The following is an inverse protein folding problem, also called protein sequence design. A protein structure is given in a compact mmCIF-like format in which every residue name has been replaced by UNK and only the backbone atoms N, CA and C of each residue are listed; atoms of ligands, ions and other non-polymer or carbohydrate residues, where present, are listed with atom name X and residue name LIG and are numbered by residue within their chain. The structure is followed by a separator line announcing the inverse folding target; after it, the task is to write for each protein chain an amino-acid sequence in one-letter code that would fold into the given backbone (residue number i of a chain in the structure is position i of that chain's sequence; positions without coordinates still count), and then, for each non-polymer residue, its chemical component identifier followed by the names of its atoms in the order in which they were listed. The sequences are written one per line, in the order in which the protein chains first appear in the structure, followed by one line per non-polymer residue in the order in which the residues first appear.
data_IF_856887945787
#
_entry.id   IF_856887945787
#
_cell.length_a   1.000
_cell.length_b   1.000
_cell.length_c   1.000
_cell.angle_alpha   90.00
_cell.angle_beta   90.00
_cell.angle_gamma   90.00
#
_symmetry.space_group_name_H-M   'P 1'
#
loop_
_entity.id
_entity.type
_entity.pdbx_description
1 polymer ?
#
# COMPACT_ATOMS: atom_id res chain seq x y z
N UNK A 1 31.26 -1.78 34.17
CA UNK A 1 30.77 -0.91 32.35
C UNK A 1 31.30 -2.26 31.37
N UNK A 2 30.38 -3.06 31.01
CA UNK A 2 31.43 -4.69 30.45
C UNK A 2 31.10 -4.18 28.67
N UNK A 3 32.47 -4.24 28.39
CA UNK A 3 32.97 -3.72 27.23
C UNK A 3 32.84 -5.30 26.47
N UNK A 4 31.56 -4.70 25.54
CA UNK A 4 31.31 -5.96 24.72
C UNK A 4 32.31 -6.33 23.21
N UNK A 5 33.09 -7.02 23.76
CA UNK A 5 34.25 -7.67 22.74
C UNK A 5 33.57 -7.56 21.33
N UNK A 6 34.20 -7.04 20.32
CA UNK A 6 33.65 -6.87 19.19
C UNK A 6 33.63 -8.24 18.60
N UNK A 7 32.14 -8.76 18.57
CA UNK A 7 31.70 -10.05 18.10
C UNK A 7 31.73 -10.32 16.72
N UNK A 8 32.49 -11.56 16.94
CA UNK A 8 32.66 -12.23 15.74
C UNK A 8 31.35 -12.77 14.69
N UNK A 9 31.14 -11.83 13.91
CA UNK A 9 29.88 -12.04 13.01
C UNK A 9 30.02 -13.20 12.49
N UNK A 10 28.70 -14.18 12.11
CA UNK A 10 29.57 -15.54 11.54
C UNK A 10 29.57 -15.51 10.61
N UNK A 11 30.08 -16.35 10.14
CA UNK A 11 31.08 -16.70 8.72
C UNK A 11 29.46 -16.15 7.50
N UNK A 12 28.22 -17.17 8.04
CA UNK A 12 27.33 -16.61 7.16
C UNK A 12 26.74 -15.33 7.25
N UNK A 13 26.55 -14.61 8.41
CA UNK A 13 26.49 -12.97 8.66
C UNK A 13 27.02 -12.56 7.05
N UNK A 14 28.62 -12.69 7.47
CA UNK A 14 29.38 -11.46 6.05
C UNK A 14 29.54 -12.47 5.06
N UNK A 15 29.14 -13.58 4.81
CA UNK A 15 28.73 -14.05 3.00
C UNK A 15 27.41 -13.47 2.53
N UNK A 16 25.89 -13.34 3.12
CA UNK A 16 24.76 -12.83 2.85
C UNK A 16 25.20 -11.04 2.98
N UNK A 17 25.61 -10.30 3.34
CA UNK A 17 26.19 -9.32 3.64
C UNK A 17 26.86 -9.11 2.00
N UNK A 18 27.63 -9.91 1.61
CA UNK A 18 28.61 -9.45 0.67
C UNK A 18 27.49 -9.95 -0.62
N UNK A 19 26.59 -10.60 -0.39
CA UNK A 19 25.57 -11.28 -1.38
C UNK A 19 24.68 -9.82 -1.45
N UNK A 20 23.94 -9.25 -0.51
CA UNK A 20 23.05 -8.25 -0.59
C UNK A 20 23.68 -6.83 -1.07
N UNK A 21 25.24 -6.75 -0.95
CA UNK A 21 25.85 -5.39 -1.63
C UNK A 21 25.93 -5.62 -2.87
N UNK A 22 25.95 -7.10 -3.06
CA UNK A 22 26.45 -7.74 -4.93
C UNK A 22 24.44 -6.79 -5.66
N UNK A 23 23.68 -7.25 -5.27
CA UNK A 23 22.43 -6.75 -5.30
C UNK A 23 21.96 -5.56 -5.89
N UNK A 24 22.33 -4.79 -4.15
CA UNK A 24 21.67 -3.19 -3.96
C UNK A 24 22.87 -2.44 -3.81
N UNK A 25 22.81 -1.24 -4.10
CA UNK A 25 24.72 -0.49 -4.30
C UNK A 25 24.14 0.45 -3.34
N UNK A 26 22.96 0.73 -3.09
CA UNK A 26 22.59 2.30 -2.38
C UNK A 26 21.60 1.91 -1.54
N UNK A 27 21.26 2.02 -0.45
CA UNK A 27 22.36 2.67 0.27
C UNK A 27 22.98 1.68 1.02
N UNK A 28 24.46 2.12 1.03
CA UNK A 28 25.80 1.22 1.39
C UNK A 28 25.20 0.79 2.90
N UNK A 29 25.33 -0.53 2.97
CA UNK A 29 24.92 -0.93 4.54
C UNK A 29 26.66 -1.36 4.64
N UNK A 30 27.12 -1.64 5.51
CA UNK A 30 28.32 -2.18 6.35
C UNK A 30 28.14 -3.04 7.04
N UNK A 31 27.05 -3.36 8.23
CA UNK A 31 26.73 -4.54 9.03
C UNK A 31 25.18 -4.55 8.90
N UNK A 32 25.13 -5.92 9.38
CA UNK A 32 23.66 -6.30 9.37
C UNK A 32 22.49 -4.99 10.10
N UNK A 33 23.18 -4.40 11.48
CA UNK A 33 22.18 -3.59 11.23
C UNK A 33 21.78 -2.37 11.06
N UNK A 34 22.64 -1.94 10.08
CA UNK A 34 22.34 -1.02 9.08
C UNK A 34 21.35 -1.32 7.81
N UNK A 35 20.28 -2.79 7.92
CA UNK A 35 19.34 -3.13 7.06
C UNK A 35 18.46 -2.75 8.07
N UNK A 36 18.29 -2.43 9.31
CA UNK A 36 17.27 -2.35 10.64
C UNK A 36 16.01 -1.17 9.81
N UNK A 37 16.79 -0.25 8.76
CA UNK A 37 15.49 0.56 8.52
C UNK A 37 14.68 0.19 7.35
N UNK A 38 14.72 -1.46 6.50
CA UNK A 38 14.02 -1.70 5.69
C UNK A 38 14.39 -1.15 4.34
N UNK A 39 15.00 -0.18 4.09
CA UNK A 39 15.46 0.07 2.86
C UNK A 39 16.08 -0.96 1.80
N UNK A 40 17.11 -1.05 1.96
CA UNK A 40 17.61 -2.08 1.36
C UNK A 40 16.79 -3.70 0.95
N UNK A 41 15.77 -4.40 1.88
CA UNK A 41 14.84 -5.14 2.02
C UNK A 41 13.67 -5.03 0.88
N UNK A 42 13.21 -3.20 0.82
CA UNK A 42 12.41 -3.08 -0.07
C UNK A 42 13.36 -2.73 -1.52
N UNK A 43 14.24 -2.64 -1.83
CA UNK A 43 14.90 -2.70 -3.07
C UNK A 43 15.30 -4.05 -3.11
N UNK A 44 16.09 -4.95 -2.48
CA UNK A 44 16.11 -6.31 -2.84
C UNK A 44 14.53 -7.17 -3.37
N UNK A 45 13.43 -6.63 -2.85
CA UNK A 45 12.33 -7.30 -3.39
C UNK A 45 12.14 -6.43 -4.49
N UNK A 46 12.17 -5.57 -4.77
CA UNK A 46 11.37 -5.12 -6.12
C UNK A 46 12.53 -5.59 -7.40
N UNK A 47 14.39 -5.75 -6.97
CA UNK A 47 14.64 -6.60 -8.00
C UNK A 47 14.50 -8.24 -7.94
N UNK A 48 14.34 -8.94 -7.05
CA UNK A 48 14.08 -10.03 -7.02
C UNK A 48 12.45 -10.56 -7.48
N UNK A 49 11.40 -10.04 -7.23
CA UNK A 49 10.11 -9.71 -7.77
C UNK A 49 9.77 -8.67 -8.27
N UNK A 50 10.01 -7.94 -9.77
CA UNK A 50 9.59 -6.72 -9.88
C UNK A 50 8.11 -6.87 -10.52
N UNK A 51 7.71 -5.54 -9.87
CA UNK A 51 6.05 -5.27 -10.02
C UNK A 51 5.66 -5.39 -8.67
N UNK A 52 5.93 -5.96 -8.11
CA UNK A 52 5.60 -6.42 -6.36
C UNK A 52 5.50 -4.96 -5.39
N UNK A 53 6.29 -4.10 -5.62
CA UNK A 53 6.88 -3.15 -4.96
C UNK A 53 7.12 -1.44 -5.67
N UNK A 54 6.68 -0.56 -5.69
CA UNK A 54 6.93 0.32 -6.27
C UNK A 54 8.14 1.33 -5.13
N UNK A 55 9.34 1.60 -6.06
CA UNK A 55 9.83 2.19 -5.68
C UNK A 55 9.57 3.17 -5.18
N UNK A 56 8.59 4.34 -5.70
CA UNK A 56 8.32 5.47 -5.12
C UNK A 56 8.18 5.69 -3.64
N UNK A 57 7.49 4.56 -3.59
CA UNK A 57 6.86 4.31 -2.02
C UNK A 57 7.97 4.40 -0.83
N UNK A 58 9.28 4.41 -1.44
CA UNK A 58 10.51 4.02 -0.67
C UNK A 58 10.98 5.15 0.35
N UNK A 59 10.43 5.04 1.64
CA UNK A 59 11.10 6.35 2.31
C UNK A 59 13.04 5.93 2.50
N UNK A 60 13.66 6.64 1.25
CA UNK A 60 15.21 6.00 1.30
C UNK A 60 16.31 6.95 2.45
N UNK A 61 15.32 7.47 2.76
CA UNK A 61 16.13 8.41 4.15
C UNK A 61 15.60 8.29 5.74
N UNK A 62 15.21 7.76 6.20
CA UNK A 62 14.24 7.09 7.16
C UNK A 62 15.28 8.04 8.50
N UNK A 63 14.67 9.06 8.68
CA UNK A 63 14.76 10.32 10.25
C UNK A 63 14.74 9.16 11.35
N UNK A 64 13.23 8.70 11.65
CA UNK A 64 12.89 7.82 12.51
C UNK A 64 12.02 6.72 12.29
N UNK A 65 11.50 5.98 13.57
CA UNK A 65 11.13 4.60 13.69
C UNK A 65 9.76 4.53 13.02
N UNK A 66 9.29 5.44 12.82
CA UNK A 66 8.03 5.52 12.08
C UNK A 66 8.41 5.28 10.31
N UNK A 67 9.08 6.09 9.97
CA UNK A 67 9.58 5.79 8.68
C UNK A 67 10.24 4.72 8.23
N UNK A 68 10.48 3.94 9.20
CA UNK A 68 11.10 2.20 9.25
C UNK A 68 10.34 1.59 8.89
N UNK A 69 9.34 1.65 10.01
CA UNK A 69 8.31 0.90 9.96
C UNK A 69 7.27 0.66 8.63
N UNK A 70 7.49 2.25 8.58
CA UNK A 70 6.69 2.31 6.66
C UNK A 70 6.97 1.75 5.89
N UNK A 71 8.52 1.43 5.74
CA UNK A 71 9.45 1.07 4.55
C UNK A 71 8.82 -1.39 4.93
N UNK A 72 8.90 -1.43 6.12
CA UNK A 72 8.48 -2.67 6.92
C UNK A 72 6.93 -3.20 6.44
N UNK A 73 6.02 -2.36 6.05
CA UNK A 73 4.85 -1.90 5.50
C UNK A 73 4.08 -2.29 4.31
N UNK A 74 5.52 -1.79 3.53
CA UNK A 74 5.16 -1.58 2.18
C UNK A 74 5.90 -3.06 1.22
N UNK A 75 6.82 -3.52 3.08
CA UNK A 75 7.84 -5.31 2.33
C UNK A 75 6.42 -5.97 2.70
N UNK A 76 5.74 -5.96 3.50
CA UNK A 76 4.65 -6.81 3.92
C UNK A 76 4.02 -7.32 2.87
N UNK A 77 3.20 -5.80 2.45
CA UNK A 77 2.46 -5.66 0.78
C UNK A 77 2.91 -6.40 0.13
N UNK A 78 4.09 -6.25 -0.50
CA UNK A 78 4.89 -6.83 -1.18
C UNK A 78 5.03 -8.07 -1.26
N UNK A 79 5.08 -9.16 -0.21
CA UNK A 79 5.62 -10.67 -0.03
C UNK A 79 3.94 -11.30 -0.23
N UNK A 80 2.85 -10.25 0.54
CA UNK A 80 1.20 -10.84 0.05
C UNK A 80 1.25 -10.48 -1.68
N UNK A 81 1.38 -9.39 -2.19
CA UNK A 81 1.16 -9.87 -3.47
C UNK A 81 2.37 -10.74 -4.42
N UNK A 82 3.45 -11.24 -3.70
CA UNK A 82 4.38 -12.23 -4.19
C UNK A 82 3.42 -13.41 -3.94
N UNK A 83 2.61 -13.64 -3.35
CA UNK A 83 1.97 -14.93 -2.72
C UNK A 83 3.45 -15.97 -1.62
N UNK A 84 3.78 -14.87 -1.49
CA UNK A 84 4.89 -15.26 -0.22
C UNK A 84 4.50 -15.25 1.16
N UNK A 85 4.14 -16.35 1.58
CA UNK A 85 3.42 -16.63 2.96
C UNK A 85 4.95 -16.77 3.66
N UNK A 86 5.49 -15.36 4.46
CA UNK A 86 6.64 -15.25 5.21
C UNK A 86 5.82 -14.02 6.30
N UNK A 87 6.46 -14.31 7.52
CA UNK A 87 6.36 -13.48 8.68
C UNK A 87 7.90 -13.38 9.39
N UNK A 88 7.75 -11.72 9.54
CA UNK A 88 8.97 -11.33 10.46
C UNK A 88 8.55 -10.56 11.45
N UNK A 89 9.17 -10.28 12.91
CA UNK A 89 9.11 -9.21 13.63
C UNK A 89 9.60 -7.63 13.25
N UNK A 90 8.51 -7.19 12.72
CA UNK A 90 9.05 -5.71 12.45
C UNK A 90 9.79 -4.69 13.51
N UNK A 91 9.25 -5.56 14.69
CA UNK A 91 9.99 -4.29 15.83
C UNK A 91 11.64 -5.17 16.29
N UNK A 92 11.30 -6.16 16.07
CA UNK A 92 12.87 -6.84 16.60
C UNK A 92 13.96 -6.47 15.33
N UNK A 93 13.07 -6.44 13.94
CA UNK A 93 13.84 -5.94 12.56
C UNK A 93 14.74 -4.35 12.97
N UNK A 94 13.74 -3.05 13.37
CA UNK A 94 13.66 -2.18 13.21
C UNK A 94 14.55 -1.98 14.35
N UNK A 95 14.96 -2.61 15.67
CA UNK A 95 15.94 -2.50 16.36
C UNK A 95 16.96 -3.12 16.34
N UNK A 96 17.04 -3.67 15.41
CA UNK A 96 18.94 -4.51 14.67
C UNK A 96 18.86 -5.62 15.14
N UNK A 97 17.72 -6.38 15.57
CA UNK A 97 18.28 -7.42 16.21
C UNK A 97 18.76 -8.59 15.30
N UNK A 98 19.72 -9.06 14.90
CA UNK A 98 20.96 -10.05 14.40
C UNK A 98 20.35 -11.20 14.32
N UNK A 99 19.51 -11.67 14.79
CA UNK A 99 18.81 -13.04 14.52
C UNK A 99 17.67 -12.35 13.46
N UNK A 100 16.57 -12.09 13.73
CA UNK A 100 15.82 -11.60 12.71
C UNK A 100 16.24 -11.22 11.58
N UNK A 101 17.23 -10.39 11.57
CA UNK A 101 18.04 -9.78 9.87
C UNK A 101 18.82 -10.81 9.52
N UNK A 102 19.40 -11.52 10.28
CA UNK A 102 20.20 -12.97 9.58
C UNK A 102 18.84 -13.62 8.84
N UNK A 103 17.88 -14.45 9.37
CA UNK A 103 16.54 -14.94 8.99
C UNK A 103 15.71 -14.40 7.97
N UNK A 104 15.79 -12.85 7.65
CA UNK A 104 15.53 -12.15 7.04
C UNK A 104 16.62 -12.34 5.24
N UNK A 105 17.52 -12.00 6.05
CA UNK A 105 18.75 -12.43 4.57
C UNK A 105 18.38 -13.45 4.06
N UNK A 106 18.27 -14.48 4.75
CA UNK A 106 18.12 -15.91 4.37
C UNK A 106 17.13 -16.47 3.77
N UNK A 107 16.04 -15.81 3.76
CA UNK A 107 14.59 -16.03 3.39
C UNK A 107 15.11 -15.22 1.78
N UNK A 108 15.32 -13.83 1.24
CA UNK A 108 15.77 -13.07 0.28
C UNK A 108 16.80 -13.91 -0.41
N UNK A 109 17.57 -14.35 0.08
CA UNK A 109 18.78 -15.21 -0.73
C UNK A 109 18.14 -16.30 -1.40
N UNK A 110 17.33 -17.43 -0.77
CA UNK A 110 16.38 -18.38 -0.81
C UNK A 110 15.68 -18.24 -2.33
N UNK A 111 14.99 -16.81 -2.12
CA UNK A 111 13.91 -16.65 -3.44
C UNK A 111 14.62 -15.90 -4.31
N UNK A 112 16.13 -15.70 -4.63
CA UNK A 112 17.13 -15.62 -5.75
C UNK A 112 17.22 -17.18 -5.90
N UNK A 113 17.76 -18.58 -5.43
CA UNK A 113 18.04 -19.63 -5.63
C UNK A 113 17.05 -20.30 -6.34
N UNK A 114 15.57 -20.13 -6.10
CA UNK A 114 15.00 -20.45 -6.60
C UNK A 114 13.87 -19.65 -7.81
N UNK A 115 14.67 -19.94 -9.00
CA UNK A 115 14.34 -19.77 -10.30
C UNK A 115 12.17 -19.55 -10.70
N UNK A 116 11.42 -18.79 -10.57
CA UNK A 116 9.84 -18.53 -10.33
C UNK A 116 9.57 -19.16 -11.28
N UNK A 117 9.02 -21.05 -10.36
CA UNK A 117 8.45 -21.45 -11.74
C UNK A 117 6.66 -21.29 -11.22
N UNK A 118 6.46 -20.23 -10.07
CA UNK A 118 5.17 -19.82 -10.09
C UNK A 118 4.55 -18.62 -10.81
N UNK A 119 5.51 -17.82 -11.09
CA UNK A 119 4.78 -16.84 -11.56
C UNK A 119 4.85 -16.26 -12.88
N UNK A 120 5.03 -17.40 -14.41
CA UNK A 120 4.57 -17.70 -15.39
C UNK A 120 3.06 -18.12 -15.66
N UNK A 121 2.63 -18.14 -14.52
CA UNK A 121 1.15 -18.39 -14.70
C UNK A 121 0.31 -17.73 -14.71
N UNK A 122 0.25 -15.97 -14.44
CA UNK A 122 -0.81 -15.43 -14.52
C UNK A 122 -0.58 -14.32 -15.48
N UNK A 123 -0.06 -14.74 -16.62
CA UNK A 123 -0.65 -13.65 -17.99
C UNK A 123 -2.43 -13.43 -17.70
N UNK A 124 -3.17 -12.72 -16.93
CA UNK A 124 -4.00 -12.53 -16.99
C UNK A 124 -4.56 -12.08 -18.50
N UNK A 125 -5.52 -12.39 -18.87
CA UNK A 125 -6.17 -12.10 -20.45
C UNK A 125 -5.95 -11.04 -20.44
N UNK A 126 -5.11 -9.99 -21.06
CA UNK A 126 -5.13 -8.71 -21.33
C UNK A 126 -6.98 -8.69 -21.85
N UNK A 127 -7.80 -9.16 -21.82
CA UNK A 127 -9.38 -8.63 -21.92
C UNK A 127 -9.21 -7.05 -22.53
N UNK A 128 -8.50 -6.69 -23.34
CA UNK A 128 -8.99 -5.04 -24.22
C UNK A 128 -10.48 -4.70 -24.13
N UNK A 129 -10.62 -4.58 -23.60
CA UNK A 129 -12.43 -4.15 -24.15
C UNK A 129 -12.82 -2.50 -22.73
N UNK A 130 -11.30 -2.45 -22.60
CA UNK A 130 -11.93 -0.58 -22.25
C UNK A 130 -12.26 0.33 -23.59
N UNK A 131 -13.84 1.09 -23.81
CA UNK A 131 -13.90 2.04 -24.67
C UNK A 131 -13.22 2.83 -24.84
N UNK A 132 -12.34 3.52 -25.95
CA UNK A 132 -11.44 4.66 -25.83
C UNK A 132 -11.98 5.92 -24.65
N UNK A 133 -11.08 6.29 -24.03
CA UNK A 133 -11.15 7.54 -23.01
C UNK A 133 -10.69 8.25 -23.86
N UNK A 134 -11.44 8.90 -24.22
CA UNK A 134 -11.39 10.41 -24.85
C UNK A 134 -10.86 11.63 -24.36
N UNK A 135 -9.58 11.75 -24.24
CA UNK A 135 -8.32 12.73 -23.60
C UNK A 135 -9.68 13.96 -23.29
N UNK A 136 -9.38 14.49 -22.11
CA UNK A 136 -9.91 15.91 -21.71
C UNK A 136 -8.99 16.79 -22.25
N UNK A 137 -9.72 17.15 -23.40
CA UNK A 137 -8.57 18.87 -23.87
C UNK A 137 -9.04 18.69 -25.41
N UNK A 138 -9.54 18.01 -26.17
CA UNK A 138 -10.17 18.36 -27.43
C UNK A 138 -11.91 18.88 -27.88
N UNK A 139 -12.08 19.44 -27.22
CA UNK A 139 -12.86 20.59 -27.48
C UNK A 139 -12.55 21.31 -28.90
N UNK A 140 -13.16 20.61 -29.54
CA UNK A 140 -13.48 20.85 -31.16
C UNK A 140 -14.57 21.87 -31.42
N UNK A 141 -14.22 22.96 -31.78
CA UNK A 141 -14.66 24.17 -31.88
C UNK A 141 -15.98 24.22 -33.26
N UNK A 142 -16.99 23.29 -33.45
CA UNK A 142 -17.75 23.45 -34.48
C UNK A 142 -19.30 23.27 -34.31
N UNK A 143 -19.69 24.59 -34.85
CA UNK A 143 -21.40 24.50 -35.10
C UNK A 143 -22.96 23.80 -33.88
N UNK A 144 -23.09 24.66 -33.45
CA UNK A 144 -24.46 24.68 -33.05
C UNK A 144 -25.27 26.22 -33.14
N UNK A 145 -25.11 26.85 -34.28
CA UNK A 145 -25.89 28.45 -34.04
C UNK A 145 -27.75 28.14 -33.92
N UNK A 146 -27.87 28.59 -32.83
CA UNK A 146 -29.88 28.86 -33.06
C UNK A 146 -30.25 28.27 -31.80
N UNK A 147 -30.52 29.10 -30.50
CA UNK A 147 -32.08 29.46 -30.06
C UNK A 147 -32.20 30.41 -29.01
N UNK A 148 -32.58 31.47 -29.28
CA UNK A 148 -33.40 32.29 -28.27
C UNK A 148 -33.40 32.89 -26.83
N UNK A 149 -32.57 34.09 -26.61
CA UNK A 149 -33.32 34.90 -25.32
C UNK A 149 -34.62 34.35 -25.20
N UNK A 150 -34.52 34.72 -23.19
CA UNK A 150 -35.58 35.39 -23.11
C UNK A 150 -35.26 36.65 -22.15
N UNK A 151 -35.92 37.55 -22.89
CA UNK A 151 -35.79 38.95 -22.55
C UNK A 151 -35.92 39.13 -21.07
N UNK A 152 -35.20 39.67 -20.05
CA UNK A 152 -35.72 40.03 -18.85
C UNK A 152 -35.66 41.75 -18.70
N UNK A 153 -37.46 42.58 -18.53
CA UNK A 153 -37.50 43.25 -18.28
C UNK A 153 -36.36 44.69 -17.11
N UNK A 154 -36.04 45.63 -18.19
CA UNK A 154 -35.39 46.62 -17.10
C UNK A 154 -36.23 47.10 -16.16
N UNK A 155 -36.43 47.82 -15.43
CA UNK A 155 -36.96 48.57 -14.20
C UNK A 155 -35.85 49.47 -13.66
N UNK A 156 -35.93 50.94 -14.59
CA UNK A 156 -35.95 51.88 -14.55
C UNK A 156 -36.29 52.34 -13.59
N UNK A 157 -34.89 52.69 -12.39
CA UNK A 157 -34.95 53.83 -11.17
C UNK A 157 -34.29 54.90 -11.39
N UNK A 158 -34.81 55.99 -11.54
CA UNK A 158 -34.40 57.12 -11.35
C UNK A 158 -33.31 58.19 -10.23
N UNK A 159 -32.24 58.39 -10.92
CA UNK A 159 -31.28 59.77 -10.61
C UNK A 159 -31.81 60.22 -9.20
N UNK A 160 -30.98 60.08 -8.15
CA UNK A 160 -30.75 61.34 -7.51
C UNK A 160 -29.08 61.43 -7.12
N UNK A 161 -28.23 62.94 -7.33
CA UNK A 161 -27.23 63.06 -7.47
C UNK A 161 -27.27 63.91 -5.23
N UNK A 162 -25.97 63.29 -4.91
CA UNK A 162 -25.75 63.88 -3.89
C UNK A 162 -24.13 63.39 -3.32
N UNK A 163 -23.10 63.65 -3.84
CA UNK A 163 -21.72 64.45 -2.99
C UNK A 163 -21.64 64.14 -1.91
N UNK A 164 -20.17 63.48 -1.62
CA UNK A 164 -19.23 63.73 -0.95
C UNK A 164 -18.84 62.68 0.41
N UNK A 165 -18.18 62.28 1.02
CA UNK A 165 -17.09 60.86 0.80
C UNK A 165 -16.59 60.44 2.04
N UNK A 166 -15.72 59.26 1.98
CA UNK A 166 -15.10 58.75 2.54
C UNK A 166 -16.38 57.55 3.75
N UNK A 167 -16.07 56.50 3.55
CA UNK A 167 -16.48 55.42 4.49
C UNK A 167 -15.76 53.86 3.53
N UNK A 168 -14.70 53.53 4.72
CA UNK A 168 -13.67 52.34 3.93
C UNK A 168 -14.63 51.57 5.71
N UNK A 169 -15.31 51.22 5.18
CA UNK A 169 -16.32 49.82 6.33
C UNK A 169 -17.16 48.71 5.65
N UNK A 170 -16.63 48.77 4.74
CA UNK A 170 -17.70 47.66 3.68
C UNK A 170 -17.26 46.37 3.30
N UNK A 171 -16.05 46.24 3.66
CA UNK A 171 -15.32 44.83 3.49
C UNK A 171 -15.04 43.48 4.31
N UNK A 172 -15.48 43.99 6.01
CA UNK A 172 -15.75 42.59 7.16
C UNK A 172 -17.27 41.97 6.66
N UNK A 173 -17.80 42.35 6.34
CA UNK A 173 -19.72 41.76 5.81
C UNK A 173 -19.46 40.21 4.87
N UNK A 174 -18.51 39.91 3.97
CA UNK A 174 -18.55 38.81 3.04
C UNK A 174 -17.64 37.41 3.38
N UNK A 175 -16.75 37.61 4.73
CA UNK A 175 -16.16 36.61 5.25
C UNK A 175 -16.26 35.87 5.63
N UNK A 176 -17.79 36.02 6.73
CA UNK A 176 -18.80 35.26 8.03
C UNK A 176 -19.56 34.41 6.73
N UNK A 177 -19.53 35.00 5.58
CA UNK A 177 -20.41 34.03 4.65
C UNK A 177 -19.64 32.42 3.98
N UNK A 178 -18.44 32.68 3.67
CA UNK A 178 -17.48 31.86 3.31
C UNK A 178 -16.92 31.01 4.61
N UNK A 179 -17.17 30.79 5.58
CA UNK A 179 -16.60 30.34 6.51
C UNK A 179 -18.29 29.77 7.11
N UNK A 180 -19.04 30.14 6.92
CA UNK A 180 -19.92 29.14 7.56
C UNK A 180 -20.82 28.06 6.35
N UNK A 181 -20.63 28.40 5.11
CA UNK A 181 -20.23 27.51 3.65
C UNK A 181 -19.54 26.97 3.47
N UNK A 182 -18.28 26.63 4.35
CA UNK A 182 -16.69 26.23 4.64
C UNK A 182 -17.17 25.01 5.42
N UNK A 183 -18.42 25.59 6.75
CA UNK A 183 -18.70 24.90 8.39
C UNK A 183 -19.53 23.22 7.48
N UNK A 184 -20.75 23.93 6.96
CA UNK A 184 -21.50 23.27 5.55
C UNK A 184 -20.99 22.19 4.68
N UNK A 185 -19.87 22.57 4.44
CA UNK A 185 -19.41 21.38 3.24
C UNK A 185 -18.62 20.44 4.23
N UNK A 186 -17.66 20.78 4.97
CA UNK A 186 -17.50 19.88 5.90
C UNK A 186 -18.05 18.72 6.82
N UNK A 187 -19.20 19.26 7.20
CA UNK A 187 -20.27 18.46 7.74
C UNK A 187 -21.24 17.47 6.45
N UNK A 188 -21.37 18.45 5.42
CA UNK A 188 -21.71 17.19 4.42
C UNK A 188 -20.70 15.89 4.00
N UNK A 189 -19.27 16.46 4.11
CA UNK A 189 -18.35 15.23 3.42
C UNK A 189 -18.29 14.42 4.85
N UNK A 190 -18.11 14.90 5.92
CA UNK A 190 -18.36 13.96 7.69
C UNK A 190 -19.61 12.74 7.52
N UNK A 191 -20.45 13.72 6.93
CA UNK A 191 -22.01 12.96 6.87
C UNK A 191 -21.91 11.83 6.02
N UNK A 192 -21.26 11.97 4.48
CA UNK A 192 -21.49 11.25 3.45
C UNK A 192 -19.99 10.32 3.96
N UNK A 193 -18.86 10.79 4.54
CA UNK A 193 -18.20 9.55 5.50
C UNK A 193 -18.85 8.52 6.08
N UNK A 194 -19.78 9.26 7.28
CA UNK A 194 -20.68 7.72 7.69
C UNK A 194 -21.17 7.24 6.93
N UNK A 195 -22.24 7.33 6.10
CA UNK A 195 -22.70 6.78 5.83
C UNK A 195 -22.31 5.45 4.69
N UNK A 196 -21.05 6.03 4.30
CA UNK A 196 -20.40 5.11 2.91
C UNK A 196 -19.64 3.66 4.31
N UNK A 197 -19.52 3.85 5.65
CA UNK A 197 -18.86 3.49 6.44
C UNK A 197 -20.25 2.24 6.55
N UNK A 198 -21.02 2.55 7.42
CA UNK A 198 -22.53 1.88 7.25
C UNK A 198 -22.91 1.33 6.70
N UNK A 199 -22.83 1.54 5.49
CA UNK A 199 -23.11 0.75 4.46
C UNK A 199 -22.11 -0.35 3.86
N UNK A 200 -20.87 -0.43 4.09
CA UNK A 200 -19.74 -1.22 3.75
C UNK A 200 -20.02 -2.50 5.33
N UNK A 201 -20.07 -1.80 6.68
CA UNK A 201 -20.75 -2.83 7.62
C UNK A 201 -21.46 -3.53 7.36
N UNK A 202 -22.76 -2.76 6.61
CA UNK A 202 -23.88 -4.00 6.33
C UNK A 202 -23.93 -4.82 5.53
N UNK A 203 -23.06 -4.58 4.51
CA UNK A 203 -22.65 -5.33 3.05
C UNK A 203 -22.05 -6.30 4.07
N UNK A 204 -21.03 -6.26 4.87
CA UNK A 204 -20.25 -7.78 5.55
C UNK A 204 -20.86 -8.33 6.09
N UNK A 205 -22.42 -8.77 5.92
CA UNK A 205 -22.60 -9.59 6.68
C UNK A 205 -21.97 -11.28 6.51
N UNK A 206 -21.41 -11.75 7.87
CA UNK A 206 -20.73 -13.26 7.35
C UNK A 206 -21.81 -13.41 6.89
N UNK A 207 -21.35 -13.97 5.38
CA UNK A 207 -22.08 -15.38 4.41
C UNK A 207 -21.93 -16.96 5.41
N UNK A 208 -22.88 -17.17 5.89
CA UNK A 208 -22.65 -18.31 6.84
C UNK A 208 -21.89 -19.47 5.90
N UNK A 209 -20.72 -19.79 6.69
CA UNK A 209 -19.83 -20.49 5.93
C UNK A 209 -21.15 -21.88 5.96
N UNK A 210 -20.96 -22.11 4.98
CA UNK A 210 -21.84 -23.87 4.65
C UNK A 210 -20.10 -24.57 4.60
N UNK A 211 -19.91 -25.16 5.93
CA UNK A 211 -19.26 -25.89 5.65
C UNK A 211 -19.51 -27.29 4.80
N UNK A 212 -18.45 -27.66 4.04
CA UNK A 212 -18.70 -28.87 3.04
C UNK A 212 -18.59 -30.29 3.79
N UNK A 213 -19.62 -30.64 4.67
CA UNK A 213 -19.42 -31.70 4.84
C UNK A 213 -18.39 -32.83 4.27
N UNK A 214 -17.24 -32.83 4.88
CA UNK A 214 -16.63 -34.29 4.59
C UNK A 214 -16.42 -34.62 3.26
N UNK A 215 -14.50 -34.05 2.47
CA UNK A 215 -13.96 -34.77 1.97
C UNK A 215 -12.73 -35.50 2.68
N UNK A 216 -12.53 -36.60 2.78
CA UNK A 216 -11.64 -37.76 3.73
C UNK A 216 -10.32 -37.35 2.60
N UNK A 217 -9.72 -36.28 2.67
CA UNK A 217 -8.17 -36.25 2.47
C UNK A 217 -7.31 -37.70 2.71
N UNK A 218 -7.15 -38.54 1.65
CA UNK A 218 -6.92 -39.90 2.16
C UNK A 218 -4.84 -39.38 1.86
N UNK A 219 -4.81 -38.81 3.18
CA UNK A 219 -2.69 -38.94 3.17
C UNK A 219 -2.20 -40.10 2.91
N UNK A 220 -1.86 -39.61 1.15
CA UNK A 220 -0.65 -40.59 0.61
C UNK A 220 0.74 -40.87 1.09
N UNK A 221 0.88 -40.11 2.20
CA UNK A 221 2.09 -40.17 2.92
C UNK A 221 2.66 -41.38 3.21
N UNK A 222 4.14 -41.98 2.90
CA UNK A 222 4.54 -42.86 3.88
C UNK A 222 4.34 -43.18 5.52
N UNK A 223 4.13 -42.13 6.33
CA UNK A 223 3.43 -41.95 7.58
C UNK A 223 1.98 -42.87 7.84
N UNK A 224 1.71 -41.95 7.34
CA UNK A 224 0.05 -42.52 7.59
C UNK A 224 -0.33 -44.04 7.19
N UNK A 225 0.38 -44.66 5.81
CA UNK A 225 0.80 -46.12 5.61
C UNK A 225 0.93 -47.48 5.99
N UNK A 226 2.02 -46.48 7.14
CA UNK A 226 2.61 -47.31 8.56
C UNK A 226 1.56 -47.56 9.40
N UNK A 227 0.96 -46.33 10.16
CA UNK A 227 0.10 -46.66 11.03
C UNK A 227 -1.54 -47.62 10.64
N UNK A 228 -1.34 -47.19 9.28
CA UNK A 228 -2.42 -48.31 8.81
C UNK A 228 -2.38 -49.85 9.01
N UNK A 229 -1.28 -50.28 8.85
CA UNK A 229 -0.87 -51.87 9.18
C UNK A 229 -0.87 -52.25 10.16
N UNK A 230 -0.49 -51.20 11.34
CA UNK A 230 -0.37 -51.96 12.54
C UNK A 230 -1.43 -52.89 13.60
N UNK A 231 -2.89 -52.00 12.65
CA UNK A 231 -4.29 -52.22 13.21
C UNK A 231 -4.95 -53.64 13.37
N UNK A 232 -4.34 -54.56 12.32
CA UNK A 232 -4.56 -55.78 12.23
C UNK A 232 -4.73 -56.80 13.47
N UNK A 233 -5.55 -57.48 14.20
CA UNK A 233 -5.49 -58.29 15.07
C UNK A 233 -5.39 -59.32 14.66
N UNK A 234 -4.35 -60.61 14.77
CA UNK A 234 -4.63 -61.42 14.09
C UNK A 234 -5.54 -62.63 15.02
N UNK A 235 -6.48 -62.99 13.57
CA UNK A 235 -6.81 -64.36 13.95
C UNK A 235 -6.54 -65.64 13.67
#
# INVERSE_FOLDING_TARGET
MRSKSPGRESSEAKQLMHWIKGLVYSPRCHSLQDLGNGVVWCRLMGKLRPGTLASVLIINRPANVNDSKHNYMLLESAFSMANMPWYFDTRALIAGDSHELLKMAKCFAQMDVTPDRQLQRQKHPSKSSRPARYSAGEIELTQHLSSQHPSTEATAVELLDAVHPNSVDAVLLSAASDEQQLKQRIQIMFHNQQVAVDAFMAAEKPRPFAYPLTAHSMCSCSKCLRQSQEAAPEL
#
